data_IF_705330527631
#
_entry.id   IF_705330527631
#
_cell.length_a   1.000
_cell.length_b   1.000
_cell.length_c   1.000
_cell.angle_alpha   90.00
_cell.angle_beta   90.00
_cell.angle_gamma   90.00
#
_symmetry.space_group_name_H-M   'P 1'
#
loop_
_entity.id
_entity.type
_entity.pdbx_description
1 polymer ?
#
# COMPACT_ATOMS: atom_id res chain seq x y z
N UNK A 1 -5.69 7.21 2.12
CA UNK A 1 -6.37 7.22 4.19
C UNK A 1 -5.52 8.57 5.04
N UNK A 2 -4.14 8.19 4.89
CA UNK A 2 -3.19 8.96 6.01
C UNK A 2 -3.62 10.59 5.82
N UNK A 3 -3.79 11.12 4.30
CA UNK A 3 -3.94 12.43 4.18
C UNK A 3 -5.20 12.95 4.70
N UNK A 4 -5.97 12.27 4.55
CA UNK A 4 -7.51 12.34 4.74
C UNK A 4 -7.65 12.27 6.61
N UNK A 5 -6.74 11.73 7.15
CA UNK A 5 -6.93 11.82 9.13
C UNK A 5 -6.18 12.58 9.16
N UNK A 6 -5.29 13.30 8.32
CA UNK A 6 -4.32 14.33 8.61
C UNK A 6 -5.28 15.41 8.43
N UNK A 7 -5.95 15.58 7.38
CA UNK A 7 -7.45 16.49 7.25
C UNK A 7 -8.25 16.46 8.08
N UNK A 8 -8.13 15.26 9.21
CA UNK A 8 -9.66 16.02 10.17
C UNK A 8 -11.16 14.84 9.48
N UNK A 9 -10.93 14.23 8.76
CA UNK A 9 -11.82 13.42 8.27
C UNK A 9 -12.22 12.39 8.83
N UNK A 10 -13.42 12.38 9.53
CA UNK A 10 -13.66 11.23 10.07
C UNK A 10 -13.22 9.43 9.69
N UNK A 11 -12.63 8.18 10.10
CA UNK A 11 -12.48 7.07 9.37
C UNK A 11 -13.69 6.65 8.81
N UNK A 12 -14.72 6.24 9.45
CA UNK A 12 -16.22 5.85 9.13
C UNK A 12 -16.63 6.68 7.51
N UNK A 13 -16.30 7.90 7.25
CA UNK A 13 -16.24 8.83 5.86
C UNK A 13 -15.08 8.32 5.07
N UNK A 14 -14.40 7.63 4.67
CA UNK A 14 -13.12 7.37 4.24
C UNK A 14 -13.63 5.92 3.28
N UNK A 15 -13.51 6.17 2.50
CA UNK A 15 -14.14 5.26 1.76
C UNK A 15 -13.72 3.56 1.35
N UNK A 16 -12.34 3.71 1.82
CA UNK A 16 -11.68 2.47 2.16
C UNK A 16 -11.45 2.05 3.09
N UNK A 17 -11.85 2.57 4.07
CA UNK A 17 -12.12 1.97 5.86
C UNK A 17 -13.81 0.94 5.71
N UNK A 18 -14.69 1.82 5.28
CA UNK A 18 -16.06 1.47 4.54
C UNK A 18 -15.92 0.33 4.05
N UNK A 19 -15.18 0.12 2.76
CA UNK A 19 -14.30 -1.42 2.40
C UNK A 19 -14.35 -2.25 2.91
N UNK A 20 -13.22 -2.22 3.82
CA UNK A 20 -12.99 -3.02 5.13
C UNK A 20 -13.67 -3.27 5.99
N UNK A 21 -14.91 -2.53 6.49
CA UNK A 21 -15.79 -3.27 7.11
C UNK A 21 -17.11 -3.57 6.03
N UNK A 22 -17.05 -3.51 4.89
CA UNK A 22 -18.03 -4.19 4.08
C UNK A 22 -19.48 -3.15 4.02
N UNK A 23 -18.86 -2.06 4.77
CA UNK A 23 -19.88 -1.25 4.44
C UNK A 23 -20.26 -0.66 3.18
N UNK A 24 -21.37 -0.14 3.06
CA UNK A 24 -22.37 0.48 1.75
C UNK A 24 -20.71 1.58 1.20
N UNK A 25 -21.24 2.07 0.23
CA UNK A 25 -20.56 3.40 -0.46
C UNK A 25 -18.63 3.55 -0.19
N UNK A 26 -18.49 2.65 -0.01
CA UNK A 26 -16.72 1.90 0.19
C UNK A 26 -16.38 1.66 -0.93
N UNK A 27 -17.05 1.82 -2.57
CA UNK A 27 -16.86 1.94 -3.47
C UNK A 27 -15.62 2.11 -4.05
N UNK A 28 -15.29 1.73 -5.62
CA UNK A 28 -13.98 2.34 -6.44
C UNK A 28 -13.09 3.56 -6.02
N UNK A 29 -11.84 3.98 -6.42
CA UNK A 29 -11.42 4.68 -6.87
C UNK A 29 -11.98 5.94 -6.72
N UNK A 30 -12.93 6.09 -7.70
CA UNK A 30 -13.35 7.63 -7.22
C UNK A 30 -14.85 7.88 -6.82
N UNK A 31 -14.83 7.14 -4.90
CA UNK A 31 -16.12 6.91 -4.66
C UNK A 31 -16.27 7.86 -3.55
N UNK A 32 -15.54 8.41 -3.80
CA UNK A 32 -15.36 9.72 -2.42
C UNK A 32 -16.34 10.93 -2.50
N UNK A 33 -16.96 11.34 -3.83
CA UNK A 33 -17.72 12.23 -3.84
C UNK A 33 -19.03 11.57 -3.48
N UNK A 34 -19.55 10.21 -3.73
CA UNK A 34 -20.48 9.89 -3.64
C UNK A 34 -20.63 9.63 -1.62
N UNK A 35 -19.41 9.08 -1.13
CA UNK A 35 -19.13 8.65 0.10
C UNK A 35 -19.61 10.12 1.52
N UNK A 36 -18.47 10.94 0.87
CA UNK A 36 -18.79 12.15 1.12
C UNK A 36 -20.52 12.83 1.23
N UNK A 37 -21.52 12.39 0.29
CA UNK A 37 -22.58 12.66 0.65
C UNK A 37 -23.42 12.22 1.77
N UNK A 38 -23.39 10.85 1.36
CA UNK A 38 -24.39 9.83 1.97
C UNK A 38 -23.51 8.64 2.97
N UNK A 39 -22.30 8.95 3.58
CA UNK A 39 -22.10 8.34 4.74
C UNK A 39 -22.48 8.65 6.00
N UNK A 40 -22.86 7.46 6.65
CA UNK A 40 -23.32 7.36 7.68
C UNK A 40 -22.54 7.19 9.07
N UNK A 41 -22.10 7.71 9.72
CA UNK A 41 -21.17 6.76 10.90
C UNK A 41 -21.60 5.86 11.27
N UNK A 42 -20.72 4.54 11.87
CA UNK A 42 -20.84 3.07 12.13
C UNK A 42 -20.11 2.94 13.43
N UNK A 43 -20.58 1.76 14.32
CA UNK A 43 -19.72 1.82 15.48
C UNK A 43 -18.36 0.02 15.28
N UNK A 44 -17.58 1.01 15.02
CA UNK A 44 -16.12 0.36 15.08
C UNK A 44 -15.91 -1.12 15.86
N UNK A 45 -16.60 -1.20 17.17
CA UNK A 45 -16.56 -1.81 18.34
C UNK A 45 -17.38 -3.12 17.77
N UNK A 46 -18.30 -2.52 16.86
CA UNK A 46 -19.64 -3.37 16.79
C UNK A 46 -19.34 -4.24 14.95
N UNK A 47 -18.77 -3.35 14.22
CA UNK A 47 -18.32 -3.88 12.96
C UNK A 47 -17.30 -5.01 12.62
N UNK A 48 -17.66 -5.95 11.98
CA UNK A 48 -16.82 -6.89 11.31
C UNK A 48 -16.14 -6.65 10.22
N UNK A 49 -14.76 -6.56 10.10
CA UNK A 49 -14.26 -6.70 8.57
C UNK A 49 -14.08 -7.86 7.41
N UNK A 50 -13.71 -7.13 6.35
CA UNK A 50 -13.79 -8.59 5.10
C UNK A 50 -12.98 -9.24 5.73
N UNK A 51 -13.13 -10.50 5.35
CA UNK A 51 -11.58 -11.48 5.46
C UNK A 51 -11.22 -10.99 4.18
N UNK A 52 -9.67 -11.26 4.71
CA UNK A 52 -8.28 -11.32 3.59
C UNK A 52 -8.56 -11.30 2.19
N UNK A 53 -8.24 -10.57 1.69
CA UNK A 53 -8.20 -11.10 0.00
C UNK A 53 -6.68 -11.66 -0.32
N UNK A 54 -6.82 -12.93 -0.01
CA UNK A 54 -5.58 -13.75 -0.67
C UNK A 54 -4.61 -13.29 -0.09
N UNK A 55 -3.18 -13.68 -0.21
CA UNK A 55 -2.10 -13.64 0.54
C UNK A 55 -0.77 -12.60 -0.11
N UNK A 56 0.22 -11.80 0.71
CA UNK A 56 0.81 -11.08 0.15
C UNK A 56 2.23 -11.53 0.90
N UNK A 57 3.24 -11.43 0.09
CA UNK A 57 4.36 -12.11 0.21
C UNK A 57 5.15 -10.56 0.01
N UNK A 58 5.87 -9.96 0.86
CA UNK A 58 6.70 -8.84 0.24
C UNK A 58 8.33 -9.27 0.73
N UNK A 59 9.50 -8.66 -0.42
CA UNK A 59 10.74 -9.33 -0.43
C UNK A 59 11.45 -7.60 -0.20
N UNK A 60 12.59 -7.63 0.40
CA UNK A 60 13.56 -6.24 0.31
C UNK A 60 15.11 -6.81 -0.27
N UNK A 61 14.78 -5.91 -1.34
CA UNK A 61 16.55 -5.96 -1.82
C UNK A 61 17.09 -5.20 -1.39
N UNK A 62 18.66 -5.46 -1.16
CA UNK A 62 19.44 -4.67 -0.78
C UNK A 62 20.78 -5.00 -0.89
N UNK A 63 21.88 -4.37 -1.06
CA UNK A 63 23.25 -4.05 -1.51
C UNK A 63 24.04 -4.84 -0.61
N UNK A 64 23.75 -5.59 -0.16
CA UNK A 64 24.52 -6.91 0.62
C UNK A 64 24.68 -7.73 0.55
N UNK A 65 26.20 -8.35 0.56
CA UNK A 65 27.05 -9.58 0.43
C UNK A 65 26.93 -10.55 1.40
N UNK A 66 26.19 -11.88 1.02
CA UNK A 66 26.13 -12.47 1.66
C UNK A 66 26.98 -13.29 2.33
N UNK A 67 28.62 -13.54 1.14
CA UNK A 67 29.42 -14.01 1.34
C UNK A 67 30.60 -13.22 2.43
N UNK A 68 30.33 -12.16 2.57
CA UNK A 68 30.82 -10.98 3.20
C UNK A 68 29.90 -10.99 4.64
N UNK A 69 29.13 -11.39 5.21
CA UNK A 69 28.65 -11.57 6.33
C UNK A 69 27.11 -10.33 6.05
N UNK A 70 26.48 -10.42 5.10
CA UNK A 70 25.92 -9.18 4.86
C UNK A 70 26.32 -7.84 4.97
N UNK A 71 27.37 -7.49 4.80
CA UNK A 71 28.22 -6.56 4.46
C UNK A 71 27.69 -5.60 3.67
N UNK A 72 27.01 -4.37 4.08
CA UNK A 72 26.34 -3.15 2.95
C UNK A 72 27.54 -2.77 1.72
N UNK A 73 27.00 -3.02 0.83
CA UNK A 73 28.18 -2.31 -0.22
C UNK A 73 28.02 -0.93 -0.52
N UNK A 74 28.41 0.09 -1.28
CA UNK A 74 28.34 0.93 -2.54
C UNK A 74 28.98 0.79 -3.44
N UNK A 75 27.83 1.77 -4.73
CA UNK A 75 28.73 1.22 -6.29
C UNK A 75 27.69 1.86 -6.76
N UNK A 76 27.60 1.32 -8.22
CA UNK A 76 27.21 2.20 -9.71
C UNK A 76 26.17 1.00 -9.78
N UNK A 77 24.82 0.94 -9.89
CA UNK A 77 23.60 0.25 -10.62
C UNK A 77 24.50 0.42 -12.38
N UNK A 78 24.53 -0.59 -13.03
CA UNK A 78 24.37 -0.80 -14.24
C UNK A 78 23.51 -0.50 -14.89
N UNK A 79 22.64 -2.03 -14.51
CA UNK A 79 21.58 -2.27 -14.93
C UNK A 79 20.18 -2.36 -13.67
N UNK A 80 19.22 -1.92 -13.87
CA UNK A 80 17.74 -2.25 -13.22
C UNK A 80 16.67 -2.87 -14.30
N UNK A 81 16.65 -4.06 -14.14
CA UNK A 81 15.27 -4.57 -14.99
C UNK A 81 14.68 -5.56 -14.68
N UNK A 82 13.86 -5.18 -13.62
CA UNK A 82 12.42 -6.06 -13.31
C UNK A 82 11.13 -6.17 -14.03
N UNK A 83 10.77 -7.38 -14.01
CA UNK A 83 10.17 -7.83 -14.89
C UNK A 83 8.95 -8.34 -14.08
N UNK A 84 8.03 -7.23 -14.50
CA UNK A 84 6.60 -7.64 -13.51
C UNK A 84 5.51 -8.38 -13.64
N UNK A 85 4.84 -9.32 -13.46
CA UNK A 85 3.86 -9.80 -13.78
C UNK A 85 2.66 -9.22 -13.01
N UNK A 86 1.26 -10.01 -13.61
CA UNK A 86 -0.11 -9.43 -12.98
C UNK A 86 -0.27 -9.30 -11.24
N UNK A 87 0.27 -10.26 -10.93
CA UNK A 87 0.43 -10.12 -9.23
C UNK A 87 1.94 -9.69 -8.23
N UNK A 88 2.73 -9.65 -9.44
CA UNK A 88 4.38 -9.53 -8.97
C UNK A 88 4.96 -7.70 -9.38
N UNK A 89 4.74 -6.95 -8.50
CA UNK A 89 5.47 -5.74 -8.61
C UNK A 89 6.75 -5.38 -8.07
N UNK A 90 7.31 -4.02 -8.19
CA UNK A 90 8.42 -3.69 -7.54
C UNK A 90 8.31 -2.16 -7.26
N UNK A 91 8.86 -1.48 -6.40
CA UNK A 91 9.40 -0.36 -6.70
C UNK A 91 10.96 -0.08 -5.88
N UNK A 92 11.98 0.93 -6.48
CA UNK A 92 13.35 1.29 -6.34
C UNK A 92 13.60 2.63 -5.72
N UNK A 93 14.45 2.93 -4.91
CA UNK A 93 14.44 4.31 -4.92
C UNK A 93 15.85 4.83 -5.32
N UNK A 94 16.21 3.49 -6.94
CA UNK A 94 17.11 4.38 -7.23
C UNK A 94 17.05 3.29 -8.36
N UNK A 95 17.64 4.21 -9.62
CA UNK A 95 17.82 3.60 -11.22
C UNK A 95 19.03 3.43 -11.52
N UNK A 96 18.74 2.44 -13.09
CA UNK A 96 20.13 2.16 -14.05
C UNK A 96 21.26 3.17 -14.25
N UNK A 97 21.97 2.92 -13.75
CA UNK A 97 23.15 4.27 -13.53
C UNK A 97 23.22 4.96 -12.69
N UNK A 98 22.21 4.42 -11.66
CA UNK A 98 22.13 5.38 -10.21
C UNK A 98 23.55 4.69 -9.31
N UNK A 99 23.51 5.71 -8.20
CA UNK A 99 24.49 5.12 -7.13
C UNK A 99 23.92 4.34 -6.26
N UNK A 100 24.37 3.93 -5.62
CA UNK A 100 24.05 3.00 -4.37
C UNK A 100 24.50 3.43 -2.87
#
# INVERSE_FOLDING_TARGET
AQVAVGMGIPLWQIPEIRRFYGIAHGGGYDSWRKTSAVACPFDFDKAESVRPKGHCVAVRVTSEDPDGGFKPTSGKIQELSFKSKPDVWAYFSVKSGGGI
#
